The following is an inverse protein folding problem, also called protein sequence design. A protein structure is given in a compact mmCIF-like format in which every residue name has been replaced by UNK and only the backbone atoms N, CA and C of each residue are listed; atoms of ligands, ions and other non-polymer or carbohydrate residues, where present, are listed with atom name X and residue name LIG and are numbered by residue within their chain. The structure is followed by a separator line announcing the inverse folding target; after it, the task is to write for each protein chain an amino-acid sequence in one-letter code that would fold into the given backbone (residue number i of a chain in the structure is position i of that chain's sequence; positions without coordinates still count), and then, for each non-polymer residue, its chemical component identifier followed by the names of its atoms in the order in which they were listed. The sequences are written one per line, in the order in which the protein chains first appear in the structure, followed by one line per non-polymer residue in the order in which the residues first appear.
data_IF_947026376621
#
_entry.id   IF_947026376621
#
_cell.length_a   1.000
_cell.length_b   1.000
_cell.length_c   1.000
_cell.angle_alpha   90.00
_cell.angle_beta   90.00
_cell.angle_gamma   90.00
#
_symmetry.space_group_name_H-M   'P 1'
#
loop_
_entity.id
_entity.type
_entity.pdbx_description
1 polymer ?
#
# COMPACT_ATOMS: atom_id res chain seq x y z
N UNK A 1 9.60 -17.74 16.04
CA UNK A 1 8.53 -17.37 15.48
C UNK A 1 8.14 -15.63 15.38
N UNK A 2 8.48 -14.81 16.81
CA UNK A 2 7.80 -13.50 16.72
C UNK A 2 8.98 -12.50 15.73
N UNK A 3 10.67 -13.45 15.82
CA UNK A 3 11.39 -12.59 14.83
C UNK A 3 10.81 -13.20 13.71
N UNK A 4 10.39 -13.85 13.00
CA UNK A 4 10.66 -14.54 11.80
C UNK A 4 9.33 -13.50 11.07
N UNK A 5 7.85 -13.00 12.13
CA UNK A 5 6.91 -12.15 11.66
C UNK A 5 7.56 -10.72 11.75
N UNK A 6 8.57 -10.21 12.34
CA UNK A 6 8.99 -9.28 12.26
C UNK A 6 9.68 -8.99 11.02
N UNK A 7 10.05 -9.42 10.44
CA UNK A 7 11.03 -9.97 9.22
C UNK A 7 9.81 -9.90 8.18
N UNK A 8 9.18 -10.88 7.90
CA UNK A 8 8.08 -10.37 7.24
C UNK A 8 6.88 -9.43 6.89
N UNK A 9 6.77 -8.75 7.78
CA UNK A 9 5.80 -7.51 7.70
C UNK A 9 6.51 -6.76 7.69
N UNK A 10 7.79 -6.53 7.58
CA UNK A 10 8.98 -5.35 7.17
C UNK A 10 8.58 -5.30 5.14
N UNK A 11 7.71 -4.24 4.88
CA UNK A 11 8.14 -4.06 3.80
C UNK A 11 9.22 -3.97 2.64
N UNK A 12 10.06 -3.63 3.01
CA UNK A 12 11.49 -3.59 2.49
C UNK A 12 11.83 -5.12 2.47
N UNK A 13 11.38 -6.17 2.93
CA UNK A 13 11.72 -7.63 3.20
C UNK A 13 10.66 -7.95 1.57
N UNK A 14 9.65 -7.34 1.79
CA UNK A 14 9.25 -7.74 0.42
C UNK A 14 9.47 -7.51 -0.87
N UNK A 15 9.80 -6.19 -1.00
CA UNK A 15 10.69 -5.07 -1.81
C UNK A 15 12.17 -6.08 -2.55
N UNK A 16 13.00 -6.72 -1.58
CA UNK A 16 13.91 -7.38 -1.22
C UNK A 16 13.60 -8.65 -1.96
N UNK A 17 13.06 -9.45 -1.39
CA UNK A 17 12.44 -10.70 -2.15
C UNK A 17 11.77 -10.37 -3.77
N UNK A 18 11.35 -10.03 -3.68
CA UNK A 18 10.10 -9.45 -5.31
C UNK A 18 11.39 -8.66 -6.38
N UNK A 19 12.56 -7.96 -5.55
CA UNK A 19 13.58 -7.41 -7.02
C UNK A 19 14.36 -8.78 -7.17
N UNK A 20 14.75 -9.36 -6.14
CA UNK A 20 16.22 -10.60 -6.31
C UNK A 20 15.02 -11.64 -7.54
N UNK A 21 14.16 -12.24 -6.67
CA UNK A 21 13.29 -12.56 -8.04
C UNK A 21 13.33 -12.30 -9.49
N UNK A 22 13.35 -11.20 -9.60
CA UNK A 22 13.00 -10.47 -10.90
C UNK A 22 14.17 -10.44 -11.41
N UNK A 23 15.32 -10.00 -10.76
CA UNK A 23 16.40 -9.69 -11.40
C UNK A 23 17.49 -10.87 -11.77
N UNK A 24 16.86 -12.33 -10.78
CA UNK A 24 17.41 -14.00 -11.36
C UNK A 24 16.71 -13.93 -12.07
N UNK A 25 15.12 -14.22 -12.10
CA UNK A 25 15.03 -14.99 -12.85
C UNK A 25 14.02 -14.45 -14.21
N UNK A 26 14.21 -12.91 -14.30
CA UNK A 26 13.65 -12.30 -15.39
C UNK A 26 11.90 -12.82 -16.12
N UNK A 27 11.26 -13.84 -14.96
CA UNK A 27 10.51 -14.50 -15.24
C UNK A 27 9.49 -14.42 -14.86
N UNK A 28 7.72 -13.28 -15.13
CA UNK A 28 6.82 -13.25 -14.46
C UNK A 28 5.81 -14.23 -13.49
N UNK A 29 6.31 -15.64 -14.21
CA UNK A 29 5.51 -16.41 -13.16
C UNK A 29 6.17 -16.86 -12.16
N UNK A 30 7.39 -17.20 -11.64
CA UNK A 30 7.80 -17.00 -10.88
C UNK A 30 8.08 -15.25 -9.90
N UNK A 31 7.82 -14.52 -10.16
CA UNK A 31 8.00 -13.35 -9.65
C UNK A 31 6.23 -13.42 -9.29
N UNK A 32 5.10 -13.99 -9.69
CA UNK A 32 3.76 -14.39 -9.27
C UNK A 32 3.64 -15.10 -8.05
N UNK A 33 4.22 -15.98 -8.62
CA UNK A 33 4.77 -17.78 -7.37
C UNK A 33 5.25 -16.48 -6.35
N UNK A 34 6.65 -16.30 -5.96
CA UNK A 34 6.76 -15.64 -5.43
C UNK A 34 5.97 -14.45 -4.41
N UNK A 35 5.44 -13.20 -4.96
CA UNK A 35 4.17 -12.91 -4.44
C UNK A 35 3.00 -13.49 -3.64
N UNK A 36 2.44 -14.28 -4.13
CA UNK A 36 1.35 -15.37 -3.43
C UNK A 36 2.28 -16.13 -2.43
N UNK A 37 3.04 -17.01 -2.59
CA UNK A 37 4.06 -17.60 -1.44
C UNK A 37 4.00 -16.51 -0.37
N UNK A 38 4.70 -15.50 -0.60
CA UNK A 38 5.62 -14.73 0.36
C UNK A 38 4.30 -13.77 1.27
N UNK A 39 2.77 -13.63 0.27
CA UNK A 39 1.81 -13.14 1.32
C UNK A 39 1.55 -14.00 2.06
N UNK A 40 0.90 -15.64 1.23
CA UNK A 40 0.54 -16.43 2.43
C UNK A 40 1.49 -16.96 3.40
N UNK A 41 2.67 -16.84 3.16
CA UNK A 41 3.49 -16.52 4.83
C UNK A 41 3.33 -15.73 5.73
N UNK A 42 2.86 -14.56 5.12
CA UNK A 42 2.96 -13.46 6.01
C UNK A 42 1.33 -13.82 7.23
N UNK A 43 0.24 -14.28 6.44
CA UNK A 43 -0.92 -14.54 6.99
C UNK A 43 -0.90 -15.74 7.49
N UNK A 44 -0.49 -16.70 7.52
CA UNK A 44 0.09 -17.53 7.88
C UNK A 44 1.20 -17.81 9.44
N UNK A 45 1.96 -16.67 9.10
CA UNK A 45 3.05 -16.30 10.89
C UNK A 45 2.06 -15.59 11.62
N UNK A 46 1.07 -14.21 10.74
CA UNK A 46 0.40 -13.37 11.25
C UNK A 46 -0.94 -14.54 12.48
N UNK A 47 -0.82 -15.36 11.77
CA UNK A 47 -2.24 -15.99 12.56
C UNK A 47 -1.58 -16.98 13.69
N UNK A 48 -0.77 -17.58 13.67
CA UNK A 48 0.04 -18.16 14.08
C UNK A 48 0.93 -17.19 15.80
N UNK A 49 1.12 -16.17 15.51
CA UNK A 49 1.80 -15.80 16.23
C UNK A 49 0.78 -14.48 17.05
N UNK A 50 -0.18 -13.79 16.63
CA UNK A 50 -1.26 -13.55 17.21
C UNK A 50 -2.69 -13.71 17.02
N UNK A 51 -2.89 -15.16 17.11
CA UNK A 51 -4.17 -15.44 16.78
C UNK A 51 -5.12 -15.42 16.12
N UNK A 52 -4.88 -14.34 15.23
CA UNK A 52 -5.72 -13.31 14.17
C UNK A 52 -4.99 -13.02 13.39
N UNK A 53 -5.57 -12.61 12.10
CA UNK A 53 -4.94 -11.84 10.90
C UNK A 53 -5.50 -10.40 11.09
N UNK A 54 -4.70 -9.63 10.71
CA UNK A 54 -5.32 -7.87 10.07
C UNK A 54 -5.80 -7.94 8.78
N UNK A 55 -6.94 -7.28 9.31
CA UNK A 55 -8.36 -7.29 7.95
C UNK A 55 -7.56 -6.73 6.85
N UNK A 56 -6.86 -6.17 6.78
CA UNK A 56 -5.94 -5.39 5.74
C UNK A 56 -5.26 -6.49 5.12
N UNK A 57 -4.64 -7.46 5.76
CA UNK A 57 -3.52 -7.93 5.15
C UNK A 57 -4.42 -9.63 4.74
N UNK A 58 -5.31 -9.66 5.03
CA UNK A 58 -6.48 -10.99 4.98
C UNK A 58 -7.34 -10.13 3.47
N UNK A 59 -8.00 -9.40 3.53
CA UNK A 59 -8.58 -8.70 2.30
C UNK A 59 -7.24 -8.52 1.21
N UNK A 60 -6.28 -8.40 1.32
CA UNK A 60 -5.09 -7.38 0.38
C UNK A 60 -4.67 -9.16 -0.02
N UNK A 61 -4.78 -10.60 0.70
CA UNK A 61 -4.55 -11.65 0.16
C UNK A 61 -5.89 -12.53 -0.80
N UNK A 62 -7.19 -12.12 -0.04
CA UNK A 62 -8.39 -12.37 -0.88
C UNK A 62 -8.81 -11.69 -2.38
N UNK A 63 -7.73 -10.65 -2.47
CA UNK A 63 -7.97 -9.84 -3.31
C UNK A 63 -6.67 -10.63 -4.43
N UNK A 64 -5.76 -10.85 -3.94
CA UNK A 64 -4.60 -11.77 -4.84
C UNK A 64 -5.04 -12.46 -4.98
N UNK A 65 -5.49 -14.05 -4.72
CA UNK A 65 -5.69 -14.97 -5.05
C UNK A 65 -6.61 -15.17 -6.58
N UNK A 66 -7.41 -14.43 -6.61
CA UNK A 66 -7.58 -14.90 -8.91
C UNK A 66 -7.14 -13.78 -9.16
N UNK A 67 -6.12 -12.96 -8.90
CA UNK A 67 -5.54 -12.52 -9.75
C UNK A 67 -4.16 -12.99 -9.96
N UNK A 68 -3.64 -13.64 -9.18
CA UNK A 68 -2.48 -14.74 -8.93
C UNK A 68 -2.53 -16.17 -9.63
N UNK A 69 -4.14 -16.45 -9.76
CA UNK A 69 -4.08 -17.69 -10.08
C UNK A 69 -4.11 -17.37 -11.77
N UNK A 70 -5.00 -16.55 -12.00
CA UNK A 70 -5.39 -15.88 -13.75
C UNK A 70 -4.16 -15.59 -13.95
N UNK A 71 -2.94 -15.36 -13.60
CA UNK A 71 -1.78 -15.24 -14.10
C UNK A 71 -1.12 -16.71 -14.39
N UNK A 72 -1.14 -17.24 -13.16
CA UNK A 72 -1.21 -18.34 -13.65
C UNK A 72 -1.52 -19.55 -14.69
N UNK A 73 -2.41 -19.26 -14.64
CA UNK A 73 -3.55 -20.20 -15.81
C UNK A 73 -3.20 -19.68 -17.13
N UNK A 74 -3.44 -18.20 -16.94
CA UNK A 74 -3.40 -17.91 -18.22
C UNK A 74 -2.32 -17.44 -18.81
N UNK A 75 -0.93 -17.28 -18.27
CA UNK A 75 0.01 -16.57 -18.23
C UNK A 75 0.40 -15.16 -18.77
N UNK A 76 -0.60 -14.72 -18.25
CA UNK A 76 -0.87 -13.51 -18.61
C UNK A 76 -0.15 -12.72 -17.33
N UNK A 77 0.40 -11.52 -17.64
CA UNK A 77 1.30 -10.48 -16.11
C UNK A 77 0.26 -9.42 -16.31
N UNK A 78 -0.62 -9.24 -16.92
CA UNK A 78 -1.98 -7.96 -16.96
C UNK A 78 -2.96 -8.59 -16.21
N UNK A 79 -3.24 -9.70 -15.60
CA UNK A 79 -4.08 -9.62 -14.62
C UNK A 79 -3.55 -9.09 -13.17
N UNK A 80 -2.17 -9.53 -12.68
CA UNK A 80 -1.34 -9.30 -11.79
C UNK A 80 -1.43 -7.73 -11.99
N UNK A 81 -1.04 -7.13 -12.66
CA UNK A 81 -0.88 -5.80 -12.63
C UNK A 81 -1.86 -4.96 -12.42
N UNK A 82 -3.45 -5.54 -13.39
CA UNK A 82 -4.64 -4.75 -12.71
C UNK A 82 -4.86 -4.65 -11.54
N UNK A 83 -4.37 -5.54 -10.50
CA UNK A 83 -4.90 -5.99 -8.88
C UNK A 83 -4.13 -4.54 -8.33
N UNK A 84 -2.96 -3.92 -8.75
CA UNK A 84 -2.47 -2.69 -8.37
C UNK A 84 -3.41 -1.70 -8.24
N UNK A 85 -3.64 -1.38 -9.43
CA UNK A 85 -4.62 -0.35 -9.80
C UNK A 85 -6.27 0.15 -9.14
N UNK A 86 -6.41 -1.83 -9.18
CA UNK A 86 -8.23 -1.98 -8.22
C UNK A 86 -7.82 -1.46 -6.84
N UNK A 87 -6.55 -2.10 -6.15
CA UNK A 87 -6.30 -1.86 -4.71
C UNK A 87 -6.41 -0.30 -4.60
N UNK A 88 -5.68 0.22 -5.09
CA UNK A 88 -5.08 1.26 -5.01
C UNK A 88 -6.51 2.47 -5.66
N UNK A 89 -7.36 2.17 -6.55
CA UNK A 89 -8.63 3.09 -6.32
C UNK A 89 -9.79 2.83 -5.24
N UNK A 90 -9.64 1.24 -5.39
CA UNK A 90 -10.42 0.69 -3.69
C UNK A 90 -10.20 1.86 -2.61
N UNK A 91 -8.80 2.07 -2.40
CA UNK A 91 -8.57 2.15 -1.05
C UNK A 91 -8.50 3.83 -1.11
N UNK A 92 -8.05 4.48 -2.56
CA UNK A 92 -8.29 6.01 -2.73
C UNK A 92 -10.00 6.52 -2.47
N UNK A 93 -10.84 5.55 -2.78
CA UNK A 93 -12.23 5.75 -2.80
C UNK A 93 -12.51 5.55 -1.57
N UNK A 94 -12.08 4.31 -0.99
CA UNK A 94 -12.64 4.01 1.03
C UNK A 94 -12.51 5.27 1.43
N UNK A 95 -11.00 6.18 1.32
CA UNK A 95 -11.00 7.57 2.22
C UNK A 95 -11.21 8.50 1.53
N UNK A 96 -12.00 8.97 0.35
CA UNK A 96 -12.83 9.92 0.22
C UNK A 96 -14.16 9.51 -0.01
N UNK A 97 -14.80 8.48 0.54
CA UNK A 97 -16.22 8.71 1.04
C UNK A 97 -16.18 8.37 2.19
N UNK A 98 -15.16 7.59 3.18
CA UNK A 98 -15.04 7.93 4.70
C UNK A 98 -15.66 8.84 5.00
N UNK A 99 -14.82 10.52 4.43
CA UNK A 99 -15.00 11.49 4.66
C UNK A 99 -16.19 11.96 4.58
N UNK A 100 -17.33 11.91 3.66
CA UNK A 100 -18.51 12.44 3.62
C UNK A 100 -19.24 11.63 4.64
N UNK A 101 -19.31 10.17 5.39
CA UNK A 101 -20.08 9.94 6.02
C UNK A 101 -19.14 9.98 7.82
N UNK A 102 -17.94 10.10 7.72
CA UNK A 102 -17.82 10.23 9.39
C UNK A 102 -16.64 11.05 9.46
N UNK A 103 -16.18 11.85 8.26
CA UNK A 103 -15.33 12.91 8.64
C UNK A 103 -13.61 12.23 8.39
N UNK A 104 -12.44 12.70 8.92
CA UNK A 104 -11.27 12.18 8.22
C UNK A 104 -10.81 11.31 9.23
N UNK A 105 -12.07 10.61 10.49
CA UNK A 105 -11.48 10.00 11.43
C UNK A 105 -10.90 8.42 10.77
N UNK A 106 -10.73 7.85 9.88
CA UNK A 106 -10.23 6.99 9.27
C UNK A 106 -8.34 7.10 8.87
N UNK A 107 -8.11 8.33 8.47
CA UNK A 107 -7.14 8.33 8.61
C UNK A 107 -6.05 8.88 9.74
N UNK A 108 -6.76 10.05 10.79
CA UNK A 108 -6.63 10.30 11.67
C UNK A 108 -6.39 9.20 12.62
N UNK A 109 -6.83 7.97 12.80
CA UNK A 109 -7.08 6.30 13.65
C UNK A 109 -5.63 5.82 13.15
N UNK A 110 -5.64 5.94 11.86
CA UNK A 110 -4.42 5.58 10.91
C UNK A 110 -2.60 6.26 11.48
N UNK A 111 -2.76 7.26 11.40
CA UNK A 111 -1.54 8.37 11.47
C UNK A 111 -1.67 8.77 13.34
N UNK A 112 -2.56 8.39 14.31
CA UNK A 112 -2.29 8.09 16.06
C UNK A 112 -1.08 7.30 16.11
N UNK A 113 -0.65 6.18 15.56
CA UNK A 113 0.10 5.67 15.95
C UNK A 113 1.38 6.28 15.82
N UNK A 114 1.18 7.38 14.95
CA UNK A 114 2.88 7.84 14.80
C UNK A 114 3.02 9.26 15.95
N UNK A 115 2.54 9.74 16.63
CA UNK A 115 2.45 10.18 18.47
C UNK A 115 1.59 10.96 18.15
N UNK A 116 1.32 11.38 19.43
CA UNK A 116 0.54 12.04 20.32
C UNK A 116 0.39 14.11 20.15
N UNK A 117 1.58 14.10 19.05
CA UNK A 117 1.69 15.39 18.95
C UNK A 117 0.43 15.96 17.58
N UNK A 118 -0.50 14.71 17.09
CA UNK A 118 -1.11 14.72 16.20
C UNK A 118 -2.36 15.26 16.82
N UNK A 119 -2.78 14.97 17.64
CA UNK A 119 -4.21 14.95 18.60
C UNK A 119 -4.72 16.59 18.99
N UNK A 120 -3.46 17.73 18.40
CA UNK A 120 -3.77 18.85 18.60
C UNK A 120 -4.26 19.44 16.93
N UNK A 121 -3.77 18.25 16.14
CA UNK A 121 -4.19 18.94 14.65
C UNK A 121 -5.72 19.06 14.01
N UNK A 122 -6.26 20.36 13.92
CA UNK A 122 -7.30 20.68 13.47
C UNK A 122 -8.08 19.68 12.62
N UNK A 123 -9.15 19.36 12.64
CA UNK A 123 -9.96 18.59 12.18
C UNK A 123 -10.02 18.84 10.52
N UNK A 124 -10.10 20.03 9.88
CA UNK A 124 -9.75 20.65 8.74
C UNK A 124 -8.69 20.04 8.08
N UNK A 125 -7.82 20.24 8.69
CA UNK A 125 -6.12 19.93 8.21
C UNK A 125 -6.32 18.22 8.07
N UNK A 126 -6.59 17.32 8.55
CA UNK A 126 -6.86 15.90 8.46
C UNK A 126 -7.79 15.73 7.40
N UNK A 127 -8.82 16.81 7.20
CA UNK A 127 -9.85 16.70 6.05
C UNK A 127 -8.89 16.91 4.69
N UNK A 128 -7.73 17.78 4.73
CA UNK A 128 -6.95 18.00 3.52
C UNK A 128 -5.80 17.02 2.84
N UNK A 129 -5.38 16.39 4.11
CA UNK A 129 -5.00 15.08 3.65
C UNK A 129 -5.36 13.93 3.04
N UNK A 130 -6.59 13.74 3.69
CA UNK A 130 -7.45 12.56 3.61
C UNK A 130 -7.48 12.89 1.73
N UNK A 131 -8.35 13.75 1.56
CA UNK A 131 -8.63 14.68 0.18
C UNK A 131 -7.02 13.89 -0.65
N UNK A 132 -5.86 14.45 -0.37
CA UNK A 132 -5.06 14.87 -0.90
C UNK A 132 -4.23 13.05 -1.10
N UNK A 133 -4.23 12.31 0.10
CA UNK A 133 -4.17 10.94 -0.13
C UNK A 133 -5.31 10.29 -1.04
N UNK A 134 -6.30 10.28 -0.86
CA UNK A 134 -7.48 9.44 -1.23
C UNK A 134 -6.78 9.75 -3.02
N UNK A 135 -6.97 11.26 -3.32
CA UNK A 135 -6.38 11.25 -5.27
C UNK A 135 -5.36 10.96 -5.38
N UNK A 136 -4.28 10.99 -4.42
CA UNK A 136 -2.87 10.38 -4.61
C UNK A 136 -2.85 9.12 -5.03
N UNK A 137 -3.86 8.43 -4.04
CA UNK A 137 -3.94 6.90 -4.36
C UNK A 137 -4.74 6.59 -5.95
N UNK A 138 -6.12 7.26 -6.19
CA UNK A 138 -6.60 7.11 -7.34
C UNK A 138 -5.56 7.53 -8.58
N UNK A 139 -4.88 8.39 -8.32
CA UNK A 139 -3.66 8.90 -9.49
C UNK A 139 -2.73 7.89 -9.55
N UNK A 140 -2.17 7.10 -8.56
CA UNK A 140 -1.32 6.32 -8.90
C UNK A 140 -1.85 4.65 -9.60
N UNK A 141 -3.11 4.28 -9.58
CA UNK A 141 -3.61 3.28 -10.03
C UNK A 141 -4.15 4.14 -11.39
N UNK A 142 -3.96 4.68 -11.76
CA UNK A 142 -4.04 5.29 -13.11
C UNK A 142 -2.95 5.47 -13.98
N UNK A 143 -1.91 6.02 -13.47
CA UNK A 143 -0.44 5.69 -13.69
C UNK A 143 0.26 4.33 -13.92
N UNK A 144 -0.44 3.64 -13.09
CA UNK A 144 0.02 1.62 -12.90
C UNK A 144 -0.85 1.30 -14.52
N UNK A 145 -2.37 2.02 -15.16
CA UNK A 145 -2.44 1.41 -16.22
C UNK A 145 -1.77 2.35 -17.41
N UNK A 146 -1.15 3.56 -17.57
CA UNK A 146 -0.12 3.77 -18.38
C UNK A 146 0.76 2.72 -18.66
N UNK A 147 1.90 2.31 -17.26
CA UNK A 147 2.49 1.07 -17.60
C UNK A 147 2.34 0.01 -18.11
N UNK A 148 0.97 -0.64 -17.49
CA UNK A 148 0.19 -1.52 -17.99
C UNK A 148 0.45 -1.71 -20.05
N UNK A 149 -0.39 -0.74 -20.11
CA UNK A 149 -0.35 -0.72 -22.12
C UNK A 149 0.45 -0.16 -22.62
N UNK A 150 1.10 0.81 -22.14
CA UNK A 150 2.88 1.34 -22.78
C UNK A 150 4.02 1.02 -22.45
N UNK A 151 4.10 0.18 -21.86
CA UNK A 151 5.91 0.41 -20.47
C UNK A 151 5.90 -1.61 -21.33
N UNK A 152 7.45 -1.57 -21.35
CA UNK A 152 7.63 -2.90 -21.16
C UNK A 152 7.31 -3.51 -19.92
N UNK A 153 7.06 -5.11 -19.57
CA UNK A 153 7.00 -5.36 -18.14
C UNK A 153 8.01 -5.04 -17.36
N UNK A 154 9.60 -5.69 -18.17
CA UNK A 154 10.76 -4.69 -17.28
C UNK A 154 10.19 -3.46 -16.64
N UNK A 155 10.03 -2.24 -17.46
CA UNK A 155 9.65 -0.83 -16.77
C UNK A 155 8.69 -0.92 -16.00
N UNK A 156 7.54 -1.89 -15.97
CA UNK A 156 6.52 -1.93 -15.19
C UNK A 156 6.75 -2.07 -13.78
N UNK A 157 7.47 -3.91 -13.58
CA UNK A 157 8.10 -4.19 -12.60
C UNK A 157 9.24 -3.14 -11.77
N UNK A 158 9.99 -2.67 -12.87
CA UNK A 158 10.60 -1.22 -12.17
C UNK A 158 9.93 -0.21 -11.69
N UNK A 159 8.88 0.18 -12.25
CA UNK A 159 8.28 0.96 -11.55
C UNK A 159 6.94 0.32 -9.94
N UNK A 160 7.07 -0.45 -10.32
CA UNK A 160 6.39 -1.14 -8.88
C UNK A 160 7.15 -1.22 -7.77
N UNK A 161 8.83 -1.60 -8.26
CA UNK A 161 9.62 -2.22 -6.81
C UNK A 161 10.11 -0.60 -6.54
N UNK A 162 10.70 0.48 -7.37
CA UNK A 162 10.98 1.28 -6.91
C UNK A 162 10.41 2.77 -7.10
N UNK A 163 9.82 3.08 -8.62
CA UNK A 163 9.02 3.90 -8.55
C UNK A 163 7.66 4.21 -7.11
N UNK A 164 6.56 2.85 -7.18
CA UNK A 164 5.73 3.38 -6.08
C UNK A 164 5.88 3.46 -4.92
N UNK A 165 7.43 2.95 -4.25
CA UNK A 165 7.76 2.90 -2.89
C UNK A 165 8.51 4.49 -2.76
N UNK A 166 9.06 4.79 -3.70
CA UNK A 166 9.48 6.81 -3.82
C UNK A 166 8.41 7.49 -4.11
N UNK A 167 7.16 7.27 -4.71
CA UNK A 167 6.01 7.77 -4.40
C UNK A 167 5.10 7.94 -3.02
N UNK A 168 5.00 6.84 -2.84
CA UNK A 168 4.22 6.67 -1.21
C UNK A 168 5.21 6.93 -0.17
N UNK A 169 6.39 6.99 -0.50
CA UNK A 169 7.48 7.94 0.67
C UNK A 169 7.00 9.66 0.29
N UNK A 170 7.17 10.14 -0.44
CA UNK A 170 6.91 11.41 -0.66
C UNK A 170 5.36 11.42 -0.13
N UNK A 171 4.44 11.19 -0.65
CA UNK A 171 3.19 11.01 -0.34
C UNK A 171 3.09 11.28 0.99
N UNK A 172 3.81 10.10 1.78
CA UNK A 172 3.78 10.41 3.63
C UNK A 172 4.54 11.21 4.10
N UNK A 173 5.65 11.32 3.60
CA UNK A 173 6.28 12.58 4.47
C UNK A 173 5.97 13.74 4.43
N UNK A 174 5.24 14.19 2.79
CA UNK A 174 4.20 15.74 2.60
C UNK A 174 2.73 15.50 3.61
N UNK A 175 2.50 14.80 3.99
CA UNK A 175 1.37 14.64 4.71
C UNK A 175 1.45 14.80 6.00
N UNK A 176 2.32 14.09 6.49
CA UNK A 176 3.31 14.08 7.63
C UNK A 176 3.48 15.70 8.21
N UNK A 177 4.93 16.08 6.94
CA UNK A 177 5.13 17.49 7.02
C UNK A 177 4.15 18.51 7.39
N UNK A 178 3.24 18.35 6.87
CA UNK A 178 1.79 19.67 6.86
C UNK A 178 0.74 19.07 7.63
N UNK A 179 0.88 18.20 8.55
CA UNK A 179 0.14 17.75 9.80
C UNK A 179 0.77 18.60 11.21
N UNK A 180 2.05 18.39 10.88
CA UNK A 180 3.34 18.90 11.96
C UNK A 180 3.19 20.27 11.66
N UNK A 181 3.30 20.86 10.86
CA UNK A 181 3.00 22.48 10.14
C UNK A 181 1.64 22.99 11.09
N UNK A 182 0.75 22.20 11.07
CA UNK A 182 -0.62 22.32 11.54
C UNK A 182 -0.36 22.29 13.13
N UNK A 183 0.08 21.20 13.39
CA UNK A 183 -0.02 21.55 15.04
C UNK A 183 0.99 22.46 15.91
N UNK A 184 2.04 22.70 15.32
CA UNK A 184 3.14 23.93 15.92
C UNK A 184 2.09 25.38 15.98
N UNK A 185 1.64 25.21 14.72
CA UNK A 185 0.44 26.83 14.68
C UNK A 185 -0.69 26.67 15.45
N UNK A 186 -1.31 25.73 16.34
CA UNK A 186 -2.33 26.04 17.05
C UNK A 186 -1.71 26.05 18.42
N UNK A 187 -0.48 25.09 18.91
CA UNK A 187 0.18 25.45 20.04
C UNK A 187 1.01 26.89 20.27
N UNK A 188 1.13 27.94 19.35
CA UNK A 188 1.98 28.78 19.40
C UNK A 188 0.38 29.85 20.09
N UNK A 189 -0.45 29.76 19.14
CA UNK A 189 -1.56 30.51 19.29
C UNK A 189 -2.91 30.31 20.35
N UNK A 190 -2.39 29.27 21.37
CA UNK A 190 -3.29 29.10 22.60
C UNK A 190 -2.25 30.08 23.91
#
# INVERSE_FOLDING_TARGET
MKRLSKIFNNPLTLIAVLASVWYITRDFIYFTIAIFVFITIQVVLEKITLGKVSKVLFFSWCVLIPFALMTLILRDPIFLQWKFSIVHWLMGLILVISHFFKGPILLKNLFSLAGPQLDSVPMRAWSNVTFFIGFFLILVGLINLYFIYYASLDTWVNFKIYGVTVLNLLMTSLSLFYLFKKAEFETSSS
#
